data_IF_388470024539
#
_entry.id   IF_388470024539
#
_cell.length_a   1.000
_cell.length_b   1.000
_cell.length_c   1.000
_cell.angle_alpha   90.00
_cell.angle_beta   90.00
_cell.angle_gamma   90.00
#
_symmetry.space_group_name_H-M   'P 1'
#
loop_
_entity.id
_entity.type
_entity.pdbx_description
1 polymer ?
#
# COMPACT_ATOMS: atom_id res chain seq x y z
N UNK A 1 -3.64 -77.72 -54.33
CA UNK A 1 -3.25 -77.44 -52.83
C UNK A 1 -2.18 -75.94 -52.54
N UNK A 2 -3.59 -75.14 -52.36
CA UNK A 2 -2.92 -73.52 -52.14
C UNK A 2 -2.32 -73.31 -51.03
N UNK A 3 -1.17 -73.67 -50.81
CA UNK A 3 -0.36 -72.62 -49.69
C UNK A 3 -0.60 -71.63 -49.35
N UNK A 4 -1.37 -71.26 -48.12
CA UNK A 4 -1.41 -69.96 -47.44
C UNK A 4 -0.66 -69.35 -47.06
N UNK A 5 0.12 -67.64 -47.64
CA UNK A 5 1.50 -67.65 -47.15
C UNK A 5 1.16 -65.87 -46.34
N UNK A 6 0.57 -66.55 -45.46
CA UNK A 6 0.31 -64.59 -44.84
C UNK A 6 0.78 -65.00 -43.18
N UNK A 7 2.63 -64.66 -42.58
CA UNK A 7 1.63 -64.28 -41.45
C UNK A 7 3.26 -62.84 -41.20
N UNK A 8 3.79 -62.81 -42.07
CA UNK A 8 5.18 -62.08 -41.78
C UNK A 8 5.14 -60.98 -42.30
N UNK A 9 4.42 -60.56 -42.63
CA UNK A 9 3.99 -58.53 -43.16
C UNK A 9 3.20 -57.81 -41.46
N UNK A 10 2.97 -58.98 -40.85
CA UNK A 10 1.30 -57.91 -39.44
C UNK A 10 3.28 -58.08 -38.40
N UNK A 11 4.06 -58.64 -38.20
CA UNK A 11 4.84 -59.06 -37.22
C UNK A 11 5.42 -57.38 -37.61
N UNK A 12 5.94 -57.19 -38.74
CA UNK A 12 6.87 -55.70 -39.14
C UNK A 12 6.23 -54.41 -38.46
N UNK A 13 4.57 -54.74 -38.57
CA UNK A 13 4.08 -52.76 -38.36
C UNK A 13 4.20 -53.06 -36.88
N UNK A 14 3.98 -53.99 -35.62
CA UNK A 14 3.88 -53.76 -34.51
C UNK A 14 5.51 -53.33 -33.81
N UNK A 15 6.14 -53.64 -34.70
CA UNK A 15 7.79 -53.51 -33.89
C UNK A 15 8.27 -51.63 -34.59
N UNK A 16 7.14 -50.99 -35.10
CA UNK A 16 7.60 -49.82 -35.12
C UNK A 16 7.06 -48.89 -34.48
N UNK A 17 6.14 -49.13 -33.60
CA UNK A 17 5.60 -48.90 -32.42
C UNK A 17 5.75 -48.16 -30.88
N UNK A 18 7.23 -48.75 -31.04
CA UNK A 18 8.13 -48.83 -30.24
C UNK A 18 9.98 -47.81 -29.90
N UNK A 19 9.31 -47.44 -31.09
CA UNK A 19 10.67 -46.71 -31.15
C UNK A 19 10.87 -45.04 -31.08
N UNK A 20 9.79 -44.84 -30.55
CA UNK A 20 9.50 -42.94 -30.37
C UNK A 20 9.79 -42.92 -28.97
N UNK A 21 10.89 -43.07 -28.22
CA UNK A 21 10.99 -42.05 -27.00
C UNK A 21 12.48 -42.51 -26.61
N UNK A 22 13.18 -41.85 -27.85
CA UNK A 22 14.81 -41.73 -27.74
C UNK A 22 14.54 -39.89 -27.22
N UNK A 23 15.01 -39.50 -25.82
CA UNK A 23 14.68 -38.65 -25.70
C UNK A 23 16.34 -37.86 -26.13
N UNK A 24 16.31 -37.18 -27.32
CA UNK A 24 17.66 -36.13 -27.94
C UNK A 24 18.16 -35.53 -26.78
N UNK A 25 18.93 -36.28 -26.17
CA UNK A 25 19.88 -34.92 -25.05
C UNK A 25 20.46 -34.06 -25.77
N UNK A 26 19.71 -33.10 -26.17
CA UNK A 26 20.46 -31.97 -26.64
C UNK A 26 21.27 -31.41 -25.50
N UNK A 27 22.47 -31.55 -25.66
CA UNK A 27 23.78 -30.49 -24.86
C UNK A 27 22.75 -28.59 -25.22
N UNK A 28 22.42 -28.60 -24.47
CA UNK A 28 21.68 -27.15 -24.73
C UNK A 28 22.73 -26.41 -23.96
N UNK A 29 23.51 -25.96 -24.05
CA UNK A 29 23.93 -24.69 -23.09
C UNK A 29 23.05 -24.58 -21.84
N UNK A 30 23.07 -24.45 -20.87
CA UNK A 30 22.52 -23.71 -19.47
C UNK A 30 22.45 -22.44 -19.46
N UNK A 31 21.49 -21.79 -20.27
CA UNK A 31 20.79 -20.78 -20.21
C UNK A 31 19.67 -21.33 -19.22
N UNK A 32 19.93 -20.85 -17.69
CA UNK A 32 19.15 -20.98 -16.65
C UNK A 32 17.68 -20.99 -16.79
N UNK A 33 16.94 -21.28 -17.36
CA UNK A 33 15.16 -21.61 -17.19
C UNK A 33 15.37 -22.15 -16.19
N UNK A 34 14.84 -21.73 -14.79
CA UNK A 34 14.86 -22.04 -13.57
C UNK A 34 13.39 -22.52 -13.60
N UNK A 35 12.42 -23.62 -13.86
CA UNK A 35 11.50 -24.06 -13.25
C UNK A 35 10.05 -22.97 -12.74
N UNK A 36 9.16 -22.61 -12.76
CA UNK A 36 8.73 -21.90 -12.27
C UNK A 36 7.47 -22.42 -11.79
N UNK A 37 6.74 -22.16 -11.06
CA UNK A 37 5.04 -22.87 -10.24
C UNK A 37 4.66 -21.68 -9.95
N UNK A 38 3.04 -21.64 -10.38
CA UNK A 38 2.06 -20.76 -10.08
C UNK A 38 1.59 -20.74 -8.76
N UNK A 39 1.80 -19.57 -7.72
CA UNK A 39 0.66 -19.81 -6.69
C UNK A 39 -0.68 -19.18 -6.63
N UNK A 40 -1.39 -19.66 -5.89
CA UNK A 40 -2.84 -18.80 -5.34
C UNK A 40 -3.45 -18.50 -4.04
N UNK A 41 -3.73 -16.92 -3.52
CA UNK A 41 -3.98 -16.86 -1.99
C UNK A 41 -5.26 -16.92 -2.72
N UNK A 42 -6.29 -17.38 -1.12
CA UNK A 42 -7.41 -17.25 -1.00
C UNK A 42 -7.60 -15.91 -0.04
N UNK A 43 -8.58 -15.28 -0.22
CA UNK A 43 -8.43 -14.03 0.87
C UNK A 43 -9.53 -14.44 1.85
N UNK A 44 -9.75 -14.56 3.14
CA UNK A 44 -10.35 -14.52 4.07
C UNK A 44 -11.02 -13.57 4.27
N UNK A 45 -12.40 -12.91 3.73
CA UNK A 45 -12.97 -11.35 4.13
C UNK A 45 -13.47 -11.88 5.29
N UNK A 46 -12.71 -11.34 6.53
CA UNK A 46 -13.39 -11.37 8.02
C UNK A 46 -14.39 -10.49 8.07
N UNK A 47 -15.12 -10.63 8.04
CA UNK A 47 -16.17 -9.46 8.73
C UNK A 47 -16.38 -9.43 9.75
N UNK A 48 -15.68 -8.01 10.16
CA UNK A 48 -15.38 -7.84 11.36
C UNK A 48 -16.44 -7.23 12.44
N UNK A 49 -18.05 -7.35 11.91
CA UNK A 49 -19.28 -6.77 12.95
C UNK A 49 -18.91 -7.93 14.08
N UNK A 50 -17.77 -9.04 14.56
CA UNK A 50 -18.13 -9.32 15.50
C UNK A 50 -16.79 -9.35 17.07
N UNK A 51 -16.06 -8.49 16.16
CA UNK A 51 -15.09 -8.47 17.01
C UNK A 51 -14.26 -6.67 16.98
N UNK A 52 -15.58 -5.52 17.80
CA UNK A 52 -14.85 -4.40 17.95
C UNK A 52 -14.04 -4.36 18.70
N UNK A 53 -12.69 -3.96 18.34
CA UNK A 53 -12.04 -3.05 19.23
C UNK A 53 -12.14 -1.71 19.16
N UNK A 54 -12.67 -1.44 20.07
CA UNK A 54 -13.17 -0.15 20.47
C UNK A 54 -14.72 -0.13 20.24
N UNK A 55 -15.58 1.55 20.64
CA UNK A 55 -17.00 1.95 20.60
C UNK A 55 -17.91 1.95 19.23
N UNK A 56 -16.52 1.49 17.63
CA UNK A 56 -17.04 1.91 16.55
C UNK A 56 -17.13 0.37 16.27
N UNK A 57 -18.20 0.10 15.02
CA UNK A 57 -17.67 -0.48 14.42
C UNK A 57 -17.50 -0.22 12.64
N UNK A 58 -16.39 -0.90 12.11
CA UNK A 58 -15.68 -0.72 10.79
C UNK A 58 -16.49 -0.87 10.18
N UNK A 59 -17.25 0.13 9.18
CA UNK A 59 -17.30 0.24 8.10
C UNK A 59 -16.67 -0.57 7.30
N UNK A 60 -16.78 -1.90 6.22
CA UNK A 60 -15.95 -1.98 5.04
C UNK A 60 -16.85 -1.07 4.21
N UNK A 61 -15.91 -0.70 2.97
CA UNK A 61 -16.11 0.00 1.92
C UNK A 61 -17.16 -1.24 0.90
N UNK A 62 -18.27 -0.10 0.13
CA UNK A 62 -19.39 -1.22 -0.79
C UNK A 62 -18.73 -1.29 -1.80
N UNK A 63 -17.61 -1.77 -2.35
CA UNK A 63 -16.99 -1.88 -3.31
C UNK A 63 -16.61 -3.16 -3.54
N UNK A 64 -16.52 -3.29 -4.92
CA UNK A 64 -16.25 -4.84 -5.24
C UNK A 64 -14.61 -4.83 -5.29
N UNK A 65 -13.65 -6.17 -4.70
CA UNK A 65 -12.82 -6.58 -5.05
C UNK A 65 -11.94 -6.56 -6.45
N UNK A 66 -10.91 -6.33 -7.42
CA UNK A 66 -10.59 -6.49 -8.78
C UNK A 66 -9.36 -7.09 -8.41
N UNK A 67 -8.27 -6.97 -7.75
CA UNK A 67 -7.13 -7.19 -7.64
C UNK A 67 -6.13 -7.08 -6.06
N UNK A 68 -5.35 -7.50 -5.94
CA UNK A 68 -4.58 -8.17 -4.66
C UNK A 68 -2.83 -7.30 -5.36
N UNK A 69 -2.29 -6.82 -4.49
CA UNK A 69 -1.17 -6.28 -3.96
C UNK A 69 -0.28 -7.29 -3.24
N UNK A 70 0.74 -8.10 -3.78
CA UNK A 70 1.48 -9.00 -2.71
C UNK A 70 2.90 -8.90 -2.76
N UNK A 71 3.63 -8.13 -1.43
CA UNK A 71 4.70 -8.60 -1.55
C UNK A 71 5.54 -9.80 -0.90
N UNK A 72 6.51 -10.76 -1.54
CA UNK A 72 6.80 -12.05 -1.33
C UNK A 72 8.57 -12.42 -1.14
N UNK A 73 9.08 -12.11 -0.42
CA UNK A 73 10.66 -12.53 0.07
C UNK A 73 10.77 -14.46 -0.32
N UNK A 74 12.10 -14.39 -1.31
CA UNK A 74 12.77 -15.09 -0.92
C UNK A 74 13.39 -15.57 0.03
N UNK A 75 13.54 -16.44 1.34
CA UNK A 75 14.19 -16.60 2.00
C UNK A 75 15.53 -17.01 1.92
N UNK A 76 16.44 -17.43 0.84
CA UNK A 76 17.25 -17.90 0.21
C UNK A 76 18.42 -16.51 0.09
N UNK A 77 17.51 -15.19 0.18
CA UNK A 77 18.34 -14.19 -0.43
C UNK A 77 17.79 -12.65 0.46
N UNK A 78 16.54 -12.91 0.91
CA UNK A 78 16.12 -11.80 1.42
C UNK A 78 15.60 -10.59 0.46
N UNK A 79 15.26 -11.29 -0.55
CA UNK A 79 14.79 -10.24 -1.99
C UNK A 79 13.54 -10.20 -2.12
N UNK A 80 12.90 -9.19 -1.95
CA UNK A 80 11.92 -9.13 -3.16
C UNK A 80 11.51 -10.12 -4.22
N UNK A 81 10.52 -10.36 -4.59
CA UNK A 81 10.52 -11.36 -5.80
C UNK A 81 9.97 -10.56 -6.86
N UNK A 82 10.74 -10.49 -8.26
CA UNK A 82 10.52 -9.11 -9.55
C UNK A 82 10.88 -8.42 -9.27
N UNK A 83 11.54 -8.16 -8.25
CA UNK A 83 11.97 -6.71 -7.68
C UNK A 83 13.58 -6.57 -8.31
N UNK A 84 14.17 -5.60 -7.83
CA UNK A 84 15.72 -4.89 -8.43
C UNK A 84 16.64 -5.93 -8.00
N UNK A 85 16.35 -7.20 -6.87
CA UNK A 85 17.40 -7.66 -6.61
C UNK A 85 17.72 -6.93 -5.47
N UNK A 86 17.42 -6.67 -4.50
CA UNK A 86 17.70 -5.99 -3.38
C UNK A 86 16.41 -6.12 -2.30
N UNK A 87 16.78 -5.07 -0.89
CA UNK A 87 15.75 -5.29 -0.08
C UNK A 87 14.29 -4.30 0.10
N UNK A 88 14.59 -3.36 -1.09
CA UNK A 88 13.61 -2.58 -1.59
C UNK A 88 12.60 -3.28 -1.88
N UNK A 89 11.45 -2.75 -1.06
CA UNK A 89 9.66 -3.42 -1.39
C UNK A 89 9.48 -3.93 -3.02
N UNK A 90 9.25 -4.79 -3.42
CA UNK A 90 8.54 -5.12 -4.48
C UNK A 90 6.84 -5.40 -4.37
N UNK A 91 6.09 -4.82 -4.88
CA UNK A 91 4.70 -5.51 -4.92
C UNK A 91 4.39 -6.03 -6.09
N UNK A 92 3.79 -7.34 -6.42
CA UNK A 92 2.92 -7.99 -7.51
C UNK A 92 1.92 -7.84 -7.58
N UNK A 93 0.91 -7.68 -8.47
CA UNK A 93 -0.50 -7.00 -8.92
C UNK A 93 -1.06 -8.00 -9.40
N UNK A 94 -2.13 -8.80 -9.02
CA UNK A 94 -2.68 -10.03 -9.63
C UNK A 94 -4.12 -9.47 -9.22
N UNK A 95 -4.67 -10.23 -10.42
CA UNK A 95 -6.12 -10.11 -10.16
C UNK A 95 -6.82 -11.27 -9.36
N UNK A 96 -8.12 -10.69 -9.44
CA UNK A 96 -8.77 -11.31 -7.76
C UNK A 96 -10.17 -11.35 -8.36
N UNK A 97 -10.62 -13.13 -7.90
CA UNK A 97 -11.85 -13.28 -8.46
C UNK A 97 -12.71 -14.02 -7.71
N UNK A 98 -13.84 -14.02 -8.19
CA UNK A 98 -15.32 -14.35 -6.45
C UNK A 98 -15.35 -15.39 -7.36
N UNK A 99 -15.28 -16.84 -6.69
CA UNK A 99 -15.74 -18.46 -7.09
C UNK A 99 -16.54 -18.67 -5.80
N UNK A 100 -17.50 -18.22 -6.30
CA UNK A 100 -18.93 -19.07 -5.32
C UNK A 100 -18.96 -18.52 -4.03
N UNK A 101 -18.43 -17.17 -3.70
CA UNK A 101 -18.40 -16.35 -2.30
C UNK A 101 -16.94 -16.51 -1.81
N UNK A 102 -16.49 -17.52 -2.60
CA UNK A 102 -14.83 -17.40 -1.91
C UNK A 102 -13.97 -16.07 -3.02
N UNK A 103 -13.24 -15.14 -2.47
CA UNK A 103 -12.53 -14.18 -2.97
C UNK A 103 -10.78 -15.13 -3.51
N UNK A 104 -10.51 -15.22 -4.30
CA UNK A 104 -9.00 -15.93 -4.76
C UNK A 104 -8.06 -15.02 -6.03
N UNK A 105 -6.71 -15.20 -5.85
CA UNK A 105 -6.09 -14.96 -6.77
C UNK A 105 -6.41 -16.07 -7.95
N UNK A 106 -6.20 -15.22 -9.51
CA UNK A 106 -6.15 -16.21 -10.57
C UNK A 106 -4.65 -16.60 -10.57
N UNK A 107 -4.77 -17.48 -11.05
CA UNK A 107 -3.35 -18.12 -11.72
C UNK A 107 -2.69 -17.34 -12.59
N UNK A 108 -1.74 -16.50 -12.30
CA UNK A 108 -1.08 -15.38 -13.59
C UNK A 108 0.70 -16.12 -13.36
N UNK A 109 1.41 -15.78 -14.50
CA UNK A 109 2.87 -15.72 -14.67
C UNK A 109 3.62 -14.97 -13.53
N UNK A 110 3.03 -13.83 -13.13
CA UNK A 110 3.12 -12.78 -12.49
C UNK A 110 3.70 -13.01 -11.17
N UNK A 111 2.80 -14.06 -10.66
CA UNK A 111 2.56 -14.96 -9.36
C UNK A 111 3.62 -16.73 -9.78
N UNK A 112 4.65 -16.44 -10.83
CA UNK A 112 5.78 -17.54 -11.18
C UNK A 112 6.48 -17.65 -10.84
N UNK A 113 7.05 -18.59 -9.38
CA UNK A 113 7.91 -18.64 -9.00
C UNK A 113 8.78 -20.07 -8.62
N UNK A 114 9.97 -20.30 -8.80
CA UNK A 114 10.63 -21.28 -8.28
C UNK A 114 10.58 -21.95 -7.16
N UNK A 115 10.84 -23.63 -6.99
CA UNK A 115 10.57 -24.16 -5.99
C UNK A 115 11.63 -23.83 -5.07
N UNK A 116 11.03 -23.46 -4.13
CA UNK A 116 11.73 -22.81 -2.50
C UNK A 116 11.05 -22.27 -1.41
N UNK A 117 11.80 -21.89 -0.49
CA UNK A 117 11.33 -21.17 0.70
C UNK A 117 10.66 -19.83 0.45
N UNK A 118 9.87 -19.30 0.72
CA UNK A 118 9.15 -17.90 0.70
C UNK A 118 8.52 -17.69 1.68
N UNK A 119 8.76 -16.04 2.11
CA UNK A 119 7.42 -15.27 3.06
C UNK A 119 6.71 -14.36 2.37
N UNK A 120 5.62 -14.56 2.44
CA UNK A 120 4.42 -13.50 2.42
C UNK A 120 4.41 -12.47 3.27
N UNK A 121 5.18 -10.85 2.98
CA UNK A 121 5.73 -9.78 3.53
C UNK A 121 4.28 -8.65 3.77
N UNK A 122 3.44 -8.85 2.09
CA UNK A 122 2.85 -7.58 2.17
C UNK A 122 1.37 -7.90 1.54
N UNK A 123 -0.29 -8.23 1.63
CA UNK A 123 -1.30 -8.87 1.04
C UNK A 123 -2.23 -7.47 0.96
N UNK A 124 -2.90 -6.88 -0.01
CA UNK A 124 -3.57 -5.67 -0.01
C UNK A 124 -4.58 -5.84 -1.32
N UNK A 125 -5.83 -6.02 -1.00
CA UNK A 125 -6.72 -5.87 -1.98
C UNK A 125 -7.01 -4.50 -2.52
N UNK A 126 -7.63 -4.34 -3.67
CA UNK A 126 -7.99 -2.84 -4.04
C UNK A 126 -9.18 -3.32 -4.89
N UNK A 127 -9.82 -2.04 -4.96
CA UNK A 127 -11.04 -1.81 -6.14
C UNK A 127 -10.49 -1.56 -7.47
N UNK A 128 -11.36 -1.44 -8.71
CA UNK A 128 -11.17 -1.16 -9.95
C UNK A 128 -10.83 0.16 -9.85
N UNK A 129 -10.46 0.98 -8.90
CA UNK A 129 -10.80 2.50 -9.11
C UNK A 129 -9.33 2.53 -7.96
N UNK A 130 -8.48 1.71 -7.55
CA UNK A 130 -7.15 1.83 -7.35
C UNK A 130 -7.67 1.80 -5.80
N UNK A 131 -8.77 2.23 -5.03
CA UNK A 131 -8.84 2.09 -3.49
C UNK A 131 -8.79 0.98 -2.86
N UNK A 132 -7.57 1.13 -1.67
CA UNK A 132 -7.55 -0.14 -0.90
C UNK A 132 -9.41 -0.37 0.24
N UNK A 133 -9.27 -1.58 -0.17
CA UNK A 133 -10.65 -2.24 0.58
C UNK A 133 -10.17 -3.13 1.56
N UNK A 134 -9.24 -3.96 1.41
CA UNK A 134 -8.94 -5.10 2.74
C UNK A 134 -7.09 -4.90 2.80
N UNK A 135 -6.88 -5.36 4.07
CA UNK A 135 -5.62 -5.60 4.13
C UNK A 135 -5.17 -6.51 5.55
N UNK A 136 -4.30 -7.21 4.89
CA UNK A 136 -3.61 -8.37 5.94
C UNK A 136 -2.91 -7.85 7.46
N UNK A 137 -3.41 -7.81 8.46
CA UNK A 137 -3.17 -7.52 9.16
C UNK A 137 -1.16 -8.41 9.66
N UNK A 138 -0.10 -7.33 10.15
CA UNK A 138 0.90 -7.79 10.30
C UNK A 138 1.48 -8.05 11.61
N UNK A 139 2.18 -8.91 12.25
CA UNK A 139 2.84 -8.88 13.62
C UNK A 139 3.53 -7.49 13.95
N UNK A 140 2.67 -7.16 15.34
CA UNK A 140 3.60 -5.88 15.53
C UNK A 140 2.32 -4.46 15.74
N UNK A 141 1.18 -4.74 14.99
CA UNK A 141 0.00 -3.91 15.03
C UNK A 141 -1.37 -4.76 15.80
N UNK A 142 -1.91 -3.69 16.00
CA UNK A 142 -2.99 -3.93 17.24
C UNK A 142 -4.28 -5.06 16.84
N UNK A 143 -4.46 -4.99 15.32
CA UNK A 143 -4.83 -5.67 14.71
C UNK A 143 -4.41 -6.95 14.22
N UNK A 144 -3.14 -7.15 14.38
CA UNK A 144 -2.98 -8.95 14.46
C UNK A 144 -3.30 -9.96 15.00
N UNK A 145 -3.93 -9.44 15.99
CA UNK A 145 -4.57 -10.38 17.14
C UNK A 145 -6.25 -10.81 16.94
N UNK A 146 -6.36 -9.84 15.38
CA UNK A 146 -7.72 -10.00 15.42
C UNK A 146 -8.41 -11.41 14.35
N UNK A 147 -7.02 -11.20 13.63
CA UNK A 147 -6.77 -12.39 12.69
C UNK A 147 -6.00 -14.27 13.00
N UNK A 148 -6.28 -15.32 12.30
CA UNK A 148 -5.54 -16.37 12.77
C UNK A 148 -4.10 -16.41 12.60
N UNK A 149 -3.84 -15.72 11.07
CA UNK A 149 -2.73 -16.01 10.59
C UNK A 149 -1.95 -14.73 10.20
N UNK A 150 -1.73 -13.46 11.33
CA UNK A 150 -0.96 -11.98 11.18
C UNK A 150 0.17 -12.09 9.73
N UNK A 151 0.69 -11.70 9.17
CA UNK A 151 1.87 -11.53 8.35
C UNK A 151 2.54 -11.31 9.32
N UNK A 152 4.31 -11.25 8.94
CA UNK A 152 4.64 -12.31 7.83
C UNK A 152 4.52 -13.79 7.53
N UNK A 153 3.88 -14.35 6.70
CA UNK A 153 3.40 -15.42 6.97
C UNK A 153 4.63 -16.69 5.78
N UNK A 154 4.99 -17.63 6.28
CA UNK A 154 5.65 -18.28 5.90
C UNK A 154 5.39 -19.34 4.94
N UNK A 155 6.05 -19.85 3.90
CA UNK A 155 5.21 -21.02 3.00
C UNK A 155 6.78 -21.36 2.06
N UNK A 156 5.72 -23.00 2.04
CA UNK A 156 7.19 -23.56 0.16
C UNK A 156 6.49 -24.33 -0.47
N UNK A 157 6.96 -23.61 -1.58
CA UNK A 157 6.80 -24.17 -2.91
C UNK A 157 7.35 -24.83 -3.29
N UNK A 158 6.73 -26.38 -3.69
CA UNK A 158 7.43 -27.74 -4.15
C UNK A 158 7.94 -27.56 -5.70
N UNK A 159 8.10 -28.46 -5.90
CA UNK A 159 8.29 -28.27 -7.45
C UNK A 159 7.21 -29.47 -7.47
N UNK A 160 6.56 -28.96 -9.09
CA UNK A 160 5.19 -29.68 -9.36
C UNK A 160 4.05 -29.53 -9.10
N UNK A 161 3.95 -28.49 -7.64
CA UNK A 161 2.50 -27.96 -6.73
C UNK A 161 2.31 -27.01 -7.08
N UNK A 162 1.25 -26.82 -6.92
CA UNK A 162 0.55 -25.74 -7.13
C UNK A 162 -0.60 -24.97 -5.56
N UNK A 163 -0.08 -24.86 -4.55
CA UNK A 163 0.08 -23.96 -3.40
C UNK A 163 -1.55 -22.80 -3.28
N UNK A 164 -2.21 -23.36 -2.45
CA UNK A 164 -3.06 -22.50 -1.82
C UNK A 164 -2.80 -21.91 -0.61
N UNK A 165 -3.06 -20.80 -0.56
CA UNK A 165 -2.56 -20.19 0.95
C UNK A 165 -3.40 -19.32 1.55
N UNK A 166 -4.15 -19.41 2.45
CA UNK A 166 -5.32 -18.50 2.95
C UNK A 166 -4.27 -17.21 3.84
N UNK A 167 -5.14 -16.48 3.06
CA UNK A 167 -4.57 -14.74 3.69
C UNK A 167 -5.89 -14.45 4.83
N UNK A 168 -5.56 -13.87 5.76
CA UNK A 168 -6.76 -13.28 6.66
C UNK A 168 -6.91 -11.77 6.36
N UNK A 169 -8.05 -11.25 5.84
CA UNK A 169 -7.60 -9.42 5.74
C UNK A 169 -8.80 -8.77 6.31
N UNK A 170 -8.56 -7.80 6.87
CA UNK A 170 -9.56 -7.10 7.52
C UNK A 170 -10.11 -5.57 6.60
N UNK A 171 -11.05 -5.11 7.08
CA UNK A 171 -11.93 -3.60 6.00
C UNK A 171 -10.55 -2.39 6.12
N UNK A 172 -10.17 -2.05 5.11
CA UNK A 172 -8.92 -0.79 5.55
C UNK A 172 -9.45 0.37 6.11
N UNK A 173 -9.12 0.72 7.21
CA UNK A 173 -9.54 2.08 7.65
C UNK A 173 -7.73 2.85 7.60
N UNK A 174 -8.17 3.79 6.78
CA UNK A 174 -6.68 4.39 6.36
C UNK A 174 -6.20 5.16 7.54
N UNK A 175 -7.31 5.72 8.49
CA UNK A 175 -6.52 6.49 9.71
C UNK A 175 -6.09 5.56 10.87
N UNK A 176 -6.10 4.22 10.46
CA UNK A 176 -5.35 3.42 11.50
C UNK A 176 -4.67 2.79 10.75
N UNK A 177 -3.50 2.73 9.64
CA UNK A 177 -2.84 1.89 9.07
C UNK A 177 -1.93 1.33 10.04
N UNK A 178 -1.33 2.18 10.89
CA UNK A 178 -0.20 1.85 12.28
C UNK A 178 -1.16 0.38 12.62
N UNK A 179 -2.35 0.59 13.02
CA UNK A 179 -2.99 -0.75 13.71
C UNK A 179 -2.99 -1.98 12.97
N UNK A 180 -2.66 -1.82 11.69
CA UNK A 180 -2.34 -2.96 10.86
C UNK A 180 -1.04 -3.42 10.89
N UNK A 181 -0.32 -2.61 11.54
CA UNK A 181 1.27 -2.77 11.66
C UNK A 181 2.00 -2.95 10.16
N UNK A 182 1.65 -1.60 9.50
CA UNK A 182 2.33 -0.79 8.42
C UNK A 182 2.65 0.32 9.17
N UNK A 183 4.33 0.67 8.80
CA UNK A 183 4.22 2.23 8.85
C UNK A 183 3.45 3.22 7.69
N UNK A 184 3.34 4.19 8.18
CA UNK A 184 1.97 5.19 7.35
C UNK A 184 2.85 5.49 6.15
N UNK A 185 2.01 5.08 5.44
CA UNK A 185 2.49 5.29 3.55
C UNK A 185 2.76 3.64 3.39
N UNK A 186 3.24 2.60 4.08
CA UNK A 186 3.56 1.77 3.20
C UNK A 186 2.15 0.96 2.55
N UNK A 187 0.95 0.98 2.54
CA UNK A 187 0.21 0.70 1.86
C UNK A 187 -0.22 1.31 0.49
N UNK A 188 0.67 2.41 0.48
CA UNK A 188 -0.19 3.25 -1.00
C UNK A 188 0.89 3.40 -1.71
N UNK A 189 1.94 2.77 -2.65
CA UNK A 189 2.85 3.23 -3.17
C UNK A 189 2.46 3.64 -4.30
N UNK A 190 1.30 3.46 -5.17
CA UNK A 190 0.92 4.35 -5.87
C UNK A 190 0.05 5.70 -5.55
N UNK A 191 -0.11 5.88 -4.81
CA UNK A 191 -0.96 7.45 -4.09
C UNK A 191 -0.46 8.03 -4.89
N UNK A 192 -1.24 9.12 -5.10
CA UNK A 192 -1.17 10.21 -5.68
C UNK A 192 -0.97 11.12 -3.92
N UNK A 193 0.60 11.83 -3.27
CA UNK A 193 0.08 12.23 -2.59
C UNK A 193 -0.67 13.10 -2.31
N UNK A 194 -1.50 13.35 -1.19
CA UNK A 194 -2.07 14.34 -0.94
C UNK A 194 -1.42 15.52 -0.18
N UNK A 195 -0.69 15.99 -1.53
CA UNK A 195 0.26 16.74 -0.60
C UNK A 195 -0.88 18.38 -0.74
N UNK A 196 -0.12 18.88 0.61
CA UNK A 196 -1.27 20.47 0.43
C UNK A 196 -0.13 21.31 1.49
N UNK A 197 -0.12 22.10 0.84
CA UNK A 197 1.41 23.60 0.99
C UNK A 197 0.45 24.52 1.45
N UNK A 198 1.15 25.44 2.15
CA UNK A 198 0.55 26.52 3.08
C UNK A 198 1.89 27.76 3.30
N UNK A 199 1.91 28.82 3.47
CA UNK A 199 2.42 29.88 3.61
C UNK A 199 1.41 30.65 4.40
N UNK A 200 1.73 31.48 5.80
CA UNK A 200 1.29 31.94 6.74
C UNK A 200 1.70 33.15 6.75
N UNK A 201 1.00 34.38 6.59
CA UNK A 201 1.59 35.65 7.27
C UNK A 201 0.84 36.15 8.62
N UNK A 202 1.30 36.90 9.50
CA UNK A 202 0.77 36.91 11.54
C UNK A 202 0.36 39.01 10.66
N UNK A 203 -0.87 39.06 11.05
CA UNK A 203 -0.36 40.73 11.40
C UNK A 203 -0.42 41.49 12.50
N UNK A 204 0.64 41.88 12.89
CA UNK A 204 0.82 43.16 13.71
C UNK A 204 1.21 44.27 13.54
N UNK A 205 0.53 45.24 12.85
CA UNK A 205 0.31 46.51 12.50
C UNK A 205 0.99 46.60 10.96
N UNK A 206 1.40 45.27 10.74
CA UNK A 206 1.37 45.02 8.92
C UNK A 206 1.82 43.53 9.13
N UNK A 207 1.69 42.99 7.77
CA UNK A 207 1.68 41.77 7.47
C UNK A 207 3.60 41.24 7.15
N UNK A 208 3.72 40.28 8.39
CA UNK A 208 4.60 39.96 8.73
C UNK A 208 4.90 38.19 8.03
N UNK A 209 5.72 37.34 7.40
CA UNK A 209 5.93 36.26 7.29
C UNK A 209 5.75 35.38 8.88
N UNK A 210 5.31 34.33 9.16
CA UNK A 210 4.64 34.07 10.29
C UNK A 210 5.58 32.36 10.47
N UNK A 211 6.28 32.22 11.78
CA UNK A 211 6.95 31.27 12.29
C UNK A 211 5.46 30.21 12.60
N UNK A 212 4.71 28.88 12.29
CA UNK A 212 3.79 28.16 12.30
C UNK A 212 3.84 26.99 13.19
N UNK A 213 2.77 26.39 12.98
CA UNK A 213 2.63 24.56 13.02
C UNK A 213 1.23 24.63 12.52
N UNK A 214 1.02 23.46 11.91
CA UNK A 214 -0.16 22.86 11.77
C UNK A 214 -0.56 21.72 11.94
N UNK A 215 -1.93 21.55 12.36
CA UNK A 215 -2.36 19.88 13.47
C UNK A 215 -3.57 19.99 12.51
N UNK A 216 -4.26 18.96 12.21
CA UNK A 216 -5.34 17.87 11.25
C UNK A 216 -5.61 17.28 12.17
N UNK A 217 -6.78 16.98 12.19
CA UNK A 217 -8.34 16.32 12.32
C UNK A 217 -9.03 15.38 11.15
N UNK A 218 -9.72 14.57 11.53
CA UNK A 218 -10.33 13.99 10.53
C UNK A 218 -11.94 14.44 10.61
N UNK A 219 -12.48 14.26 11.81
CA UNK A 219 -13.92 14.42 12.04
C UNK A 219 -14.38 16.09 12.62
N UNK A 220 -13.29 16.05 13.97
CA UNK A 220 -13.24 17.47 14.47
C UNK A 220 -12.03 17.81 14.87
N UNK A 221 -12.23 19.01 15.47
CA UNK A 221 -10.67 19.55 16.28
C UNK A 221 -10.36 19.11 17.84
N UNK A 222 -10.91 17.45 18.03
CA UNK A 222 -10.61 17.04 19.01
C UNK A 222 -9.93 15.79 18.77
N UNK A 223 -9.34 15.03 20.27
CA UNK A 223 -8.41 14.16 19.97
C UNK A 223 -7.15 14.27 19.83
N UNK A 224 -6.31 13.30 19.24
CA UNK A 224 -5.20 13.41 19.07
C UNK A 224 -5.17 13.46 17.39
N UNK A 225 -4.52 15.01 17.20
CA UNK A 225 -3.94 15.18 15.76
C UNK A 225 -3.35 14.07 14.80
N UNK A 226 -3.36 13.67 13.46
CA UNK A 226 -3.07 13.27 12.78
C UNK A 226 -1.19 13.33 12.33
N UNK A 227 -0.59 12.43 12.45
CA UNK A 227 0.87 12.52 12.75
C UNK A 227 1.45 13.03 11.24
N UNK A 228 1.74 14.25 10.76
CA UNK A 228 2.50 14.68 9.70
C UNK A 228 3.96 14.48 9.55
N UNK A 229 4.44 14.65 8.64
CA UNK A 229 6.02 13.80 8.32
C UNK A 229 6.44 15.28 8.72
N UNK A 230 5.78 16.31 8.39
CA UNK A 230 6.52 17.37 8.46
C UNK A 230 5.29 18.64 9.41
N UNK A 231 5.16 19.18 10.32
CA UNK A 231 4.12 20.40 10.91
C UNK A 231 4.31 21.10 11.00
N UNK A 232 5.93 22.30 10.89
CA UNK A 232 6.27 23.45 11.53
C UNK A 232 6.66 23.65 9.93
N UNK A 233 6.92 25.20 9.86
CA UNK A 233 7.48 25.69 8.81
C UNK A 233 9.01 26.75 9.08
N UNK A 234 10.36 26.98 8.49
CA UNK A 234 11.34 27.06 9.23
C UNK A 234 11.75 28.58 8.52
N UNK A 235 11.91 29.37 9.73
CA UNK A 235 12.17 30.75 9.58
C UNK A 235 13.64 31.15 9.27
N UNK A 236 14.00 31.95 8.23
CA UNK A 236 15.62 32.16 7.91
C UNK A 236 15.76 33.28 7.71
N UNK A 237 17.09 33.74 8.43
CA UNK A 237 17.60 35.12 8.49
C UNK A 237 18.22 35.31 7.01
N UNK A 238 17.68 36.57 6.55
CA UNK A 238 17.98 36.92 5.29
C UNK A 238 18.94 38.64 5.09
N UNK A 239 19.91 38.32 5.35
CA UNK A 239 20.34 39.71 5.91
C UNK A 239 19.24 40.19 7.08
N UNK A 240 18.85 41.43 6.81
CA UNK A 240 18.07 42.10 7.85
C UNK A 240 16.45 41.77 7.79
N UNK A 241 16.22 41.25 7.01
CA UNK A 241 14.62 40.50 6.97
C UNK A 241 14.43 39.11 7.11
N UNK A 242 13.98 38.58 7.85
CA UNK A 242 13.28 37.09 8.08
C UNK A 242 12.84 37.09 7.25
N UNK A 243 12.84 35.62 6.77
CA UNK A 243 11.93 35.23 5.72
C UNK A 243 11.12 33.63 6.17
N UNK A 244 10.23 33.46 5.70
CA UNK A 244 9.61 31.90 5.95
C UNK A 244 8.99 30.57 4.68
N UNK A 245 9.56 29.58 5.13
CA UNK A 245 9.74 28.19 3.65
C UNK A 245 7.66 28.60 4.19
N UNK A 246 7.27 27.65 2.69
CA UNK A 246 6.27 27.05 2.68
C UNK A 246 6.39 26.02 3.74
N UNK A 247 5.23 25.71 4.04
CA UNK A 247 5.31 23.94 4.86
C UNK A 247 4.58 23.34 4.01
N UNK A 248 4.71 22.21 3.38
CA UNK A 248 3.94 21.11 2.50
C UNK A 248 3.84 19.87 3.34
N UNK A 249 2.96 19.27 3.63
CA UNK A 249 2.37 18.23 4.30
C UNK A 249 2.06 17.44 3.69
N UNK A 250 1.90 15.90 4.09
CA UNK A 250 0.94 14.73 3.31
C UNK A 250 -0.28 14.45 4.11
N UNK A 251 -1.78 14.56 3.48
CA UNK A 251 -2.70 14.25 4.28
C UNK A 251 -3.26 12.88 4.02
N UNK A 252 -3.52 11.94 4.93
CA UNK A 252 -3.41 10.57 4.87
C UNK A 252 -4.96 10.85 4.09
N UNK A 253 -5.32 9.73 2.93
CA UNK A 253 -6.98 9.53 2.37
C UNK A 253 -7.63 9.62 3.39
N UNK A 254 -8.75 10.01 2.98
CA UNK A 254 -9.89 9.27 4.07
C UNK A 254 -10.91 8.82 3.42
N UNK A 255 -11.79 7.77 3.76
CA UNK A 255 -12.83 7.03 3.51
C UNK A 255 -13.99 7.87 3.43
N UNK A 256 -14.63 8.02 2.15
CA UNK A 256 -16.03 8.53 2.46
C UNK A 256 -15.59 9.81 1.59
N UNK A 257 -16.40 11.27 2.23
CA UNK A 257 -16.78 12.41 1.65
C UNK A 257 -15.98 12.86 2.93
N UNK A 258 -14.20 13.53 2.23
CA UNK A 258 -13.15 13.88 3.00
C UNK A 258 -13.19 15.19 3.17
N UNK A 259 -13.20 15.04 4.43
CA UNK A 259 -12.86 16.86 5.40
C UNK A 259 -12.34 16.80 6.35
N UNK A 260 -10.73 17.33 5.94
CA UNK A 260 -9.93 17.28 7.02
C UNK A 260 -10.19 18.94 8.13
N UNK A 261 -9.96 18.78 8.95
CA UNK A 261 -10.00 19.91 9.86
C UNK A 261 -8.52 20.39 10.22
N UNK A 262 -8.10 21.47 10.11
CA UNK A 262 -6.92 22.17 9.96
C UNK A 262 -6.82 23.03 10.76
N UNK A 263 -5.73 23.05 11.81
CA UNK A 263 -5.38 24.21 12.95
C UNK A 263 -4.04 24.97 12.43
N UNK A 264 -3.79 26.19 12.43
CA UNK A 264 -2.84 26.69 12.07
C UNK A 264 -2.59 27.18 13.20
N UNK A 265 -1.40 27.24 14.01
CA UNK A 265 -1.06 28.45 15.49
C UNK A 265 0.21 28.92 15.00
N UNK A 266 0.21 30.05 14.91
CA UNK A 266 1.36 31.31 15.07
C UNK A 266 2.23 30.68 16.76
N UNK A 267 3.75 30.52 16.34
CA UNK A 267 4.55 30.67 16.91
C UNK A 267 5.61 31.54 17.47
N UNK A 268 6.31 31.83 18.74
CA UNK A 268 6.82 32.74 18.60
C UNK A 268 8.32 31.98 18.04
N UNK A 269 9.29 32.83 17.60
CA UNK A 269 10.57 33.12 16.73
C UNK A 269 11.15 34.04 17.29
N UNK A 270 12.67 34.04 17.48
CA UNK A 270 13.62 35.29 17.85
C UNK A 270 14.22 36.14 16.47
N UNK A 271 14.02 35.45 15.63
CA UNK A 271 14.40 36.09 14.08
C UNK A 271 13.04 36.80 13.70
N UNK A 272 12.14 36.47 14.18
CA UNK A 272 11.42 37.85 13.84
C UNK A 272 10.58 38.88 14.88
N UNK A 273 10.59 39.74 14.18
CA UNK A 273 10.05 41.25 14.60
C UNK A 273 8.71 41.68 15.33
N UNK A 274 8.29 40.35 15.86
CA UNK A 274 6.94 40.50 16.82
C UNK A 274 6.99 39.44 18.07
N UNK A 275 6.68 39.59 18.75
CA UNK A 275 6.09 38.54 19.76
C UNK A 275 4.93 37.89 20.04
N UNK A 276 4.59 36.43 20.23
CA UNK A 276 3.69 35.54 20.10
C UNK A 276 3.52 35.61 21.39
N UNK A 277 1.73 35.47 22.47
CA UNK A 277 1.66 35.09 23.60
C UNK A 277 1.81 33.28 23.51
N UNK A 278 2.72 32.86 23.77
CA UNK A 278 2.50 31.32 24.07
C UNK A 278 1.37 31.01 25.15
N UNK A 279 1.06 31.50 25.66
CA UNK A 279 -0.32 31.26 26.27
C UNK A 279 -1.51 31.39 25.86
N UNK A 280 -1.23 32.57 24.67
CA UNK A 280 -2.86 32.63 24.21
C UNK A 280 -2.53 32.80 22.47
N UNK A 281 -1.78 31.83 21.91
CA UNK A 281 -1.07 31.73 20.47
C UNK A 281 -2.41 32.24 19.47
N UNK A 282 -2.04 33.75 18.20
CA UNK A 282 -3.14 33.16 17.41
C UNK A 282 -3.17 32.12 16.23
N UNK A 283 -4.79 31.50 16.25
CA UNK A 283 -4.99 30.39 15.64
C UNK A 283 -5.88 30.76 14.52
N UNK A 284 -5.72 30.09 13.26
CA UNK A 284 -6.38 29.48 12.07
C UNK A 284 -7.28 28.65 12.15
N UNK A 285 -8.51 27.89 11.88
CA UNK A 285 -9.09 26.74 11.69
C UNK A 285 -9.26 27.02 10.73
N UNK A 286 -9.87 25.72 9.57
CA UNK A 286 -10.42 25.42 8.84
C UNK A 286 -10.69 23.97 7.99
N UNK A 287 -12.04 24.08 7.24
CA UNK A 287 -12.16 22.76 6.93
C UNK A 287 -11.36 22.34 5.37
N UNK A 288 -11.00 21.59 5.22
CA UNK A 288 -9.84 20.97 4.03
C UNK A 288 -10.71 19.86 3.27
N UNK A 289 -11.55 19.96 2.28
CA UNK A 289 -11.85 19.17 1.00
C UNK A 289 -10.60 18.35 0.28
N UNK A 290 -11.25 17.08 0.05
CA UNK A 290 -10.54 16.85 -1.21
C UNK A 290 -10.35 17.70 -2.60
N UNK A 291 -11.63 18.65 -2.67
CA UNK A 291 -11.86 19.33 -3.78
C UNK A 291 -10.95 20.32 -3.84
N UNK A 292 -10.33 20.56 -2.73
CA UNK A 292 -9.28 22.26 -2.08
C UNK A 292 -8.00 21.92 -2.29
N UNK A 293 -7.57 20.20 -1.81
CA UNK A 293 -6.31 19.70 -2.28
C UNK A 293 -6.20 19.71 -4.34
N UNK A 294 -7.34 19.06 -4.69
CA UNK A 294 -7.28 18.96 -6.39
C UNK A 294 -7.09 20.53 -6.65
N UNK A 295 -7.88 21.23 -6.22
CA UNK A 295 -7.76 22.90 -6.84
C UNK A 295 -6.53 23.47 -6.78
N UNK A 296 -5.89 23.01 -4.96
CA UNK A 296 -4.45 23.59 -4.72
C UNK A 296 -3.09 23.59 -5.91
N UNK A 297 -3.50 22.13 -6.69
CA UNK A 297 -2.59 21.46 -7.51
C UNK A 297 -2.09 22.13 -8.79
N UNK A 298 -3.20 22.89 -9.38
CA UNK A 298 -3.62 23.42 -10.03
C UNK A 298 -3.43 25.19 -10.11
N UNK A 299 -2.67 25.81 -9.06
CA UNK A 299 -2.17 27.00 -8.44
C UNK A 299 -0.83 27.07 -8.97
N UNK A 300 -0.38 28.34 -9.17
CA UNK A 300 0.78 28.97 -9.55
C UNK A 300 0.66 30.04 -8.94
N UNK A 301 2.13 30.26 -7.52
CA UNK A 301 2.66 29.03 -6.96
C UNK A 301 1.45 28.36 -6.51
N UNK A 302 1.86 26.91 -5.71
CA UNK A 302 1.18 25.84 -5.63
C UNK A 302 1.56 25.80 -4.20
N UNK A 303 0.69 26.91 -3.49
CA UNK A 303 -0.02 26.71 -2.06
C UNK A 303 -0.90 28.01 -1.61
N UNK A 304 -1.46 27.55 -0.86
CA UNK A 304 -2.29 28.31 -0.29
C UNK A 304 -2.01 29.56 0.95
N UNK A 305 -2.25 30.86 0.80
CA UNK A 305 -1.97 31.67 1.34
C UNK A 305 -2.64 32.25 2.27
N UNK A 306 -2.53 31.64 3.41
CA UNK A 306 -3.23 32.61 5.11
C UNK A 306 -2.73 33.60 5.73
N UNK A 307 -3.75 34.00 6.05
CA UNK A 307 -3.50 35.55 6.83
C UNK A 307 -4.31 35.59 7.81
N UNK A 308 -3.45 35.32 9.10
CA UNK A 308 -4.32 35.76 11.04
C UNK A 308 -3.67 37.43 10.96
N UNK A 309 -4.62 37.46 10.79
CA UNK A 309 -4.80 39.03 11.58
C UNK A 309 -6.15 39.00 12.63
N UNK A 310 -6.25 39.86 13.85
CA UNK A 310 -7.18 40.43 14.64
C UNK A 310 -8.18 41.45 13.89
#
# INVERSE_FOLDING_TARGET
MKHFKLPIAVIAIFAMLFTSCSKEESTASDSGNQETFQIQFGTLLNDIESKAHGTEPMECRDASPAYVQVGITADATGFYVGGPGNTEVNLVSVNIQNNNGSWETSYSDELGLPAGDYTLQYFIVYSSDDEVLWVAPRVGGDYASSVGNPLPQAFTLEAGTKPYIDVDVLCFIPRNEEAYGYLFYDINLTRVENNYCIFVNYCEGREYPAKFMVEVWYDAYDGVPVSLDENMNIITQNGDNPSASVLCFVLPPLVGADTYFVRVTVLDDPLLPYNVDEANPPVREFELSQADINAQLSLTPKYDHIRICD
#
